data_IF_899102988321
#
_entry.id   IF_899102988321
#
_cell.length_a   1.000
_cell.length_b   1.000
_cell.length_c   1.000
_cell.angle_alpha   90.00
_cell.angle_beta   90.00
_cell.angle_gamma   90.00
#
_symmetry.space_group_name_H-M   'P 1'
#
loop_
_entity.id
_entity.type
_entity.pdbx_description
1 polymer ?
#
# COMPACT_ATOMS: atom_id res chain seq x y z
N UNK A 1 -15.62 22.58 -7.77
CA UNK A 1 -15.81 22.95 -6.12
C UNK A 1 -17.05 21.33 -5.50
N UNK A 2 -16.47 20.30 -4.51
CA UNK A 2 -17.15 19.65 -4.24
C UNK A 2 -16.93 20.32 -2.51
N UNK A 3 -18.34 20.35 -1.40
CA UNK A 3 -18.22 20.85 -0.97
C UNK A 3 -19.11 18.94 0.15
N UNK A 4 -18.27 18.29 0.66
CA UNK A 4 -18.98 16.91 1.57
C UNK A 4 -19.37 18.22 2.97
N UNK A 5 -21.23 18.24 3.46
CA UNK A 5 -21.07 18.61 4.73
C UNK A 5 -21.36 17.02 5.31
N UNK A 6 -20.62 17.27 6.58
CA UNK A 6 -19.95 15.75 7.36
C UNK A 6 -21.55 15.90 8.35
N UNK A 7 -21.93 14.81 8.56
CA UNK A 7 -23.19 14.85 9.31
C UNK A 7 -22.70 13.25 9.66
N UNK A 8 -22.41 13.40 10.92
CA UNK A 8 -21.84 12.00 11.67
C UNK A 8 -20.79 11.24 11.77
N UNK A 9 -20.24 10.13 12.70
CA UNK A 9 -19.00 9.67 12.85
C UNK A 9 -18.84 8.98 11.59
N UNK A 10 -18.02 9.80 11.11
CA UNK A 10 -17.28 9.73 9.68
C UNK A 10 -15.97 9.08 9.78
N UNK A 11 -15.87 7.50 9.12
CA UNK A 11 -14.53 7.18 9.01
C UNK A 11 -14.69 6.00 8.22
N UNK A 12 -13.25 6.02 7.64
CA UNK A 12 -12.59 5.25 6.79
C UNK A 12 -12.65 3.84 6.82
N UNK A 13 -12.86 2.83 6.03
CA UNK A 13 -12.71 1.08 6.72
C UNK A 13 -11.77 0.59 5.62
N UNK A 14 -10.74 0.44 5.36
CA UNK A 14 -9.48 0.16 4.71
C UNK A 14 -9.45 -1.57 4.42
N UNK A 15 -9.49 -1.93 3.88
CA UNK A 15 -8.99 -3.56 3.55
C UNK A 15 -8.31 -3.66 2.34
N UNK A 16 -7.61 -5.01 2.28
CA UNK A 16 -6.62 -5.46 1.88
C UNK A 16 -7.57 -6.33 1.03
N UNK A 17 -7.57 -6.22 -1.04
CA UNK A 17 -8.63 -7.09 -1.51
C UNK A 17 -7.94 -8.12 -2.32
N UNK A 18 -6.13 -7.29 -2.69
CA UNK A 18 -5.62 -8.52 -3.04
C UNK A 18 -3.97 -7.63 -3.25
N UNK A 19 -2.91 -8.65 -3.43
CA UNK A 19 -2.20 -7.96 -4.12
C UNK A 19 -1.63 -8.99 -5.47
N UNK A 20 -0.83 -7.99 -6.05
CA UNK A 20 0.08 -8.45 -7.14
C UNK A 20 0.97 -7.79 -8.00
N UNK A 21 1.25 -8.01 -9.07
CA UNK A 21 2.27 -6.91 -9.98
C UNK A 21 1.62 -6.52 -10.93
N UNK A 22 1.89 -5.48 -11.18
CA UNK A 22 1.48 -4.71 -12.24
C UNK A 22 3.08 -3.85 -13.15
N UNK A 23 2.82 -4.20 -14.81
CA UNK A 23 3.70 -3.36 -14.95
C UNK A 23 3.12 -1.37 -15.33
N UNK A 24 4.08 -0.54 -14.76
CA UNK A 24 4.12 0.80 -14.82
C UNK A 24 5.39 1.51 -15.70
N UNK A 25 5.00 2.35 -16.45
CA UNK A 25 6.49 2.51 -17.43
C UNK A 25 7.14 1.74 -17.60
N UNK A 26 6.70 0.44 -18.22
CA UNK A 26 7.78 -0.63 -18.78
C UNK A 26 8.56 -1.62 -17.68
N UNK A 27 8.37 -1.45 -16.15
CA UNK A 27 8.93 -1.71 -15.07
C UNK A 27 7.56 -2.29 -13.98
N UNK A 28 7.79 -3.51 -13.35
CA UNK A 28 7.17 -4.32 -12.68
C UNK A 28 7.27 -3.80 -11.28
N UNK A 29 6.10 -3.33 -10.85
CA UNK A 29 5.73 -2.53 -9.41
C UNK A 29 5.00 -3.50 -8.91
N UNK A 30 4.70 -3.61 -7.76
CA UNK A 30 4.20 -4.40 -6.37
C UNK A 30 3.17 -3.32 -5.88
N UNK A 31 2.08 -3.89 -5.92
CA UNK A 31 0.25 -3.31 -5.86
C UNK A 31 -0.40 -3.92 -5.35
N UNK A 32 -0.90 -2.92 -4.50
CA UNK A 32 -2.04 -4.04 -3.35
C UNK A 32 -3.45 -3.20 -3.82
N UNK A 33 -4.22 -3.94 -3.88
CA UNK A 33 -5.71 -3.55 -4.33
C UNK A 33 -6.71 -3.54 -2.94
N UNK A 34 -6.96 -2.37 -3.25
CA UNK A 34 -7.20 -1.57 -1.32
C UNK A 34 -8.87 -1.08 -1.52
N UNK A 35 -9.82 -1.85 -0.77
CA UNK A 35 -11.17 -1.04 -0.92
C UNK A 35 -11.60 -0.31 0.23
N UNK A 36 -12.38 0.52 0.30
CA UNK A 36 -12.81 1.42 1.30
C UNK A 36 -14.16 1.23 1.32
N UNK A 37 -14.54 0.44 2.12
CA UNK A 37 -16.11 0.14 2.96
C UNK A 37 -16.82 1.42 3.74
N UNK A 38 -15.91 2.65 4.13
CA UNK A 38 -16.39 3.57 4.87
C UNK A 38 -16.84 4.51 4.76
N UNK A 39 -17.75 5.13 5.34
CA UNK A 39 -18.22 6.61 4.73
C UNK A 39 -17.19 7.89 4.61
N UNK A 40 -15.89 7.85 4.68
CA UNK A 40 -14.91 8.93 4.84
C UNK A 40 -13.72 8.04 3.87
N UNK A 41 -13.40 9.41 3.35
CA UNK A 41 -11.58 8.75 2.69
C UNK A 41 -10.61 8.26 3.55
N UNK A 42 -10.13 7.44 2.90
CA UNK A 42 -9.14 7.01 3.88
C UNK A 42 -7.27 7.13 3.10
N UNK A 43 -6.65 6.77 4.01
CA UNK A 43 -5.14 6.80 3.37
C UNK A 43 -4.34 5.94 4.00
N UNK A 44 -3.49 5.24 3.15
CA UNK A 44 -2.74 4.56 4.18
C UNK A 44 -1.23 4.51 4.38
N UNK A 45 -0.86 4.40 5.73
CA UNK A 45 0.31 4.73 6.00
C UNK A 45 1.09 3.19 6.32
N UNK A 46 2.38 3.77 6.75
CA UNK A 46 2.97 2.41 7.57
C UNK A 46 4.55 2.17 6.40
N UNK A 47 5.05 1.74 7.71
CA UNK A 47 6.57 1.11 7.13
C UNK A 47 6.38 -0.22 6.51
N UNK A 48 6.86 -0.94 5.44
CA UNK A 48 6.73 -2.02 5.45
C UNK A 48 8.06 -2.93 4.93
N UNK A 49 8.23 -3.57 5.07
CA UNK A 49 9.92 -4.56 4.61
C UNK A 49 9.89 -5.66 4.09
N UNK A 50 10.52 -6.12 3.38
CA UNK A 50 10.86 -7.22 2.25
C UNK A 50 12.20 -7.47 2.08
N UNK A 51 11.88 -8.90 0.90
CA UNK A 51 12.81 -9.68 0.40
C UNK A 51 12.72 -10.48 -0.84
N UNK A 52 13.66 -9.39 -1.28
CA UNK A 52 13.77 -10.16 -3.05
C UNK A 52 13.74 -11.56 -3.29
N UNK A 53 14.00 -11.89 -4.90
CA UNK A 53 14.34 -13.65 -5.06
C UNK A 53 16.05 -13.51 -4.71
N UNK A 54 16.88 -12.49 -4.74
CA UNK A 54 18.08 -12.64 -4.57
C UNK A 54 18.64 -12.48 -3.11
N UNK A 55 17.82 -12.42 -2.24
CA UNK A 55 18.03 -12.11 -0.77
C UNK A 55 17.89 -10.81 -0.20
N UNK A 56 18.20 -9.90 -1.22
CA UNK A 56 18.32 -8.51 -0.72
C UNK A 56 17.01 -7.90 0.03
N UNK A 57 17.28 -7.36 1.11
CA UNK A 57 16.72 -6.70 1.92
C UNK A 57 16.42 -4.79 1.29
N UNK A 58 14.64 -4.64 1.83
CA UNK A 58 14.47 -3.10 0.99
C UNK A 58 13.42 -3.25 2.47
N UNK A 59 13.28 -1.73 2.20
CA UNK A 59 12.15 -1.27 2.71
C UNK A 59 11.16 -0.62 1.57
N UNK A 60 9.91 -0.64 2.14
CA UNK A 60 8.64 -0.56 1.50
C UNK A 60 7.63 0.72 1.67
N UNK A 61 7.17 1.54 1.23
CA UNK A 61 5.84 2.41 1.60
C UNK A 61 4.86 2.35 0.62
N UNK A 62 3.76 2.83 1.05
CA UNK A 62 2.62 2.14 0.25
C UNK A 62 2.38 3.87 0.00
N UNK A 63 2.04 4.07 -1.62
CA UNK A 63 1.62 5.22 -1.89
C UNK A 63 0.62 6.13 -1.38
N UNK A 64 0.55 7.28 -0.81
CA UNK A 64 -0.41 7.64 0.18
C UNK A 64 -1.92 8.26 -0.61
N UNK A 65 -2.24 8.22 -1.56
CA UNK A 65 -3.10 8.54 -2.60
C UNK A 65 -4.84 8.40 -1.73
N UNK A 66 -5.28 9.27 -1.70
CA UNK A 66 -6.84 8.97 -0.99
C UNK A 66 -7.82 8.08 -1.79
N UNK A 67 -8.40 7.00 -0.81
CA UNK A 67 -9.33 6.36 -1.34
C UNK A 67 -10.70 6.22 -0.85
N UNK A 68 -11.19 6.61 -1.51
CA UNK A 68 -13.03 7.17 -1.62
C UNK A 68 -13.89 5.98 -0.90
N UNK A 69 -15.09 6.64 -0.44
CA UNK A 69 -15.91 5.71 -0.06
C UNK A 69 -16.24 4.48 -1.15
N UNK A 70 -16.40 3.77 -0.75
CA UNK A 70 -16.88 2.62 -2.06
C UNK A 70 -16.27 2.18 -2.81
N UNK A 71 -14.78 2.63 -2.75
CA UNK A 71 -14.11 2.79 -3.73
C UNK A 71 -13.33 1.54 -3.48
N UNK A 72 -12.46 0.65 -4.79
CA UNK A 72 -11.48 0.01 -4.88
C UNK A 72 -10.17 0.70 -5.67
N UNK A 73 -8.91 0.64 -4.92
CA UNK A 73 -8.22 1.51 -5.69
C UNK A 73 -6.51 0.83 -5.49
N UNK A 74 -6.06 0.71 -6.65
CA UNK A 74 -4.65 -0.12 -6.83
C UNK A 74 -3.66 1.04 -6.18
N UNK A 75 -2.74 0.53 -5.01
CA UNK A 75 -1.64 1.59 -4.28
C UNK A 75 -0.67 0.62 -4.50
N UNK A 76 0.27 1.27 -5.44
CA UNK A 76 1.48 1.00 -5.11
C UNK A 76 2.41 1.09 -4.31
N UNK A 77 3.48 0.18 -4.28
CA UNK A 77 4.55 -0.15 -3.44
C UNK A 77 5.68 0.79 -3.84
N UNK A 78 6.43 1.60 -3.22
CA UNK A 78 7.59 2.43 -3.65
C UNK A 78 8.66 1.28 -2.76
N UNK A 79 9.97 0.80 -3.56
CA UNK A 79 10.55 -0.09 -2.97
C UNK A 79 12.11 0.92 -2.60
N UNK A 80 12.57 1.03 -1.56
CA UNK A 80 13.90 1.70 -1.07
C UNK A 80 14.78 0.74 -0.68
N UNK A 81 16.33 0.74 -0.31
CA UNK A 81 17.53 0.12 -0.07
C UNK A 81 17.03 0.35 1.36
N UNK A 82 17.18 -0.75 2.32
CA UNK A 82 17.04 -1.20 3.66
C UNK A 82 17.91 -0.18 4.33
N UNK A 83 17.37 0.98 5.74
CA UNK A 83 17.73 1.68 5.79
C UNK A 83 18.32 3.42 5.16
N UNK A 84 17.78 3.64 3.90
CA UNK A 84 17.93 4.37 2.70
C UNK A 84 16.65 4.63 2.04
N UNK A 85 15.50 5.73 2.51
CA UNK A 85 14.41 5.84 2.32
C UNK A 85 14.43 6.88 0.98
N UNK A 86 15.84 7.26 0.54
CA UNK A 86 15.79 8.27 -0.53
C UNK A 86 16.58 6.93 -1.84
N UNK A 87 17.02 5.60 -1.89
CA UNK A 87 17.69 5.26 -3.01
C UNK A 87 16.48 4.51 -2.95
N UNK A 88 15.71 4.84 -4.67
CA UNK A 88 15.08 3.41 -5.24
C UNK A 88 15.70 1.94 -5.49
N UNK A 89 14.89 1.20 -5.10
CA UNK A 89 15.18 -0.52 -5.56
C UNK A 89 14.87 -0.82 -6.64
N UNK A 90 15.24 -1.19 -7.38
CA UNK A 90 14.99 -2.12 -8.68
C UNK A 90 15.31 -3.90 -8.20
N UNK A 91 14.16 -4.02 -7.66
CA UNK A 91 14.29 -5.61 -6.52
C UNK A 91 14.21 -6.94 -7.53
N UNK A 92 14.37 -7.88 -7.88
CA UNK A 92 14.06 -8.87 -8.31
C UNK A 92 12.77 -9.91 -7.50
N UNK A 93 11.82 -9.53 -8.79
CA UNK A 93 10.45 -10.50 -8.40
C UNK A 93 10.77 -12.26 -8.45
N UNK A 94 10.17 -13.32 -7.36
CA UNK A 94 9.29 -12.46 -6.33
C UNK A 94 9.80 -11.79 -5.48
N UNK A 95 9.03 -10.96 -4.75
CA UNK A 95 9.44 -10.32 -3.54
C UNK A 95 8.49 -10.62 -2.33
N UNK A 96 8.36 -10.93 -1.31
CA UNK A 96 7.95 -10.95 0.47
C UNK A 96 8.28 -9.70 0.98
N UNK A 97 7.00 -9.28 0.97
CA UNK A 97 6.85 -7.97 1.71
C UNK A 97 5.74 -8.59 3.38
N UNK A 98 6.07 -7.93 4.27
CA UNK A 98 5.99 -7.93 5.88
C UNK A 98 5.88 -6.54 6.25
N UNK A 99 4.95 -6.29 7.03
CA UNK A 99 4.78 -5.32 8.34
C UNK A 99 3.32 -5.18 8.28
N UNK A 100 3.09 -3.63 8.66
CA UNK A 100 1.58 -3.16 9.30
C UNK A 100 1.29 -1.96 8.67
N UNK A 101 0.16 -1.92 7.94
CA UNK A 101 -0.26 -0.75 7.07
C UNK A 101 -1.05 0.16 8.05
N UNK A 102 -1.75 1.22 8.08
CA UNK A 102 -2.29 1.91 9.11
C UNK A 102 -3.17 2.54 8.57
N UNK A 103 -4.30 3.02 8.98
CA UNK A 103 -5.35 4.30 8.50
C UNK A 103 -5.90 4.63 9.28
N UNK A 104 -6.74 6.00 9.96
CA UNK A 104 -6.74 6.58 10.64
C UNK A 104 -7.44 6.14 11.75
N UNK A 105 -7.55 6.99 12.95
CA UNK A 105 -8.05 6.34 14.70
C UNK A 105 -7.41 5.10 15.18
N UNK A 106 -6.13 5.54 14.49
CA UNK A 106 -5.56 3.55 15.68
C UNK A 106 -5.82 2.22 14.80
N UNK A 107 -6.15 2.27 13.21
CA UNK A 107 -6.54 1.41 12.87
C UNK A 107 -5.29 0.70 11.73
N UNK A 108 -5.44 -0.75 11.89
CA UNK A 108 -4.62 -1.26 10.75
C UNK A 108 -4.61 -2.40 10.67
N UNK A 109 -3.81 -2.97 9.25
CA UNK A 109 -4.10 -4.56 9.27
C UNK A 109 -2.68 -4.97 8.75
N UNK A 110 -2.43 -6.29 9.41
CA UNK A 110 -1.09 -6.98 9.06
C UNK A 110 -0.97 -7.15 7.24
N UNK A 111 0.24 -7.05 6.74
CA UNK A 111 0.78 -7.46 5.54
C UNK A 111 1.35 -8.73 5.50
N UNK A 112 1.61 -9.97 5.09
CA UNK A 112 2.66 -11.16 4.78
C UNK A 112 2.27 -11.57 3.47
N UNK A 113 2.75 -10.72 2.40
CA UNK A 113 2.44 -11.26 1.00
C UNK A 113 3.62 -11.28 0.23
N UNK A 114 3.41 -12.42 -0.93
CA UNK A 114 4.45 -12.48 -1.85
C UNK A 114 4.03 -12.11 -3.03
N UNK A 115 4.76 -11.42 -4.08
CA UNK A 115 4.02 -10.95 -5.23
C UNK A 115 5.11 -11.49 -6.03
N UNK A 116 4.69 -12.58 -6.99
CA UNK A 116 5.31 -12.97 -8.06
C UNK A 116 4.73 -12.26 -9.61
N UNK A 117 5.45 -12.13 -10.68
CA UNK A 117 4.97 -12.72 -11.97
C UNK A 117 4.14 -12.94 -12.53
#
# INVERSE_FOLDING_TARGET
MIVYVAIGDVQPELKIAGARVEVRNGAPVAVLSITNSGNAHGRLDGFLTGTDARGQAFDAVAANSPILPGETRSIALSLTKRGDTATPLQAQFPLTIKGKLEWGKGRSTELDQRFSQ
#
